data_IF_780752384635
#
_entry.id   IF_780752384635
#
_cell.length_a   1.000
_cell.length_b   1.000
_cell.length_c   1.000
_cell.angle_alpha   90.00
_cell.angle_beta   90.00
_cell.angle_gamma   90.00
#
_symmetry.space_group_name_H-M   'P 1'
#
loop_
_entity.id
_entity.type
_entity.pdbx_description
1 polymer ?
#
# COMPACT_ATOMS: atom_id res chain seq x y z
N UNK A 1 -99.73 41.33 -6.22
CA UNK A 1 -98.82 40.41 -5.80
C UNK A 1 -97.68 41.26 -5.63
N UNK A 2 -96.62 40.70 -4.91
CA UNK A 2 -95.04 41.22 -4.50
C UNK A 2 -94.81 41.94 -3.74
N UNK A 3 -95.52 41.78 -2.02
CA UNK A 3 -94.31 42.18 -1.24
C UNK A 3 -93.71 40.79 -0.57
N UNK A 4 -93.85 39.57 -1.05
CA UNK A 4 -93.20 38.45 -0.27
C UNK A 4 -92.34 37.70 -1.39
N UNK A 5 -92.76 38.81 -2.47
CA UNK A 5 -91.56 37.98 -3.99
C UNK A 5 -90.04 39.26 -3.73
N UNK A 6 -90.31 40.26 -3.17
CA UNK A 6 -89.21 41.52 -2.85
C UNK A 6 -88.15 41.23 -1.45
N UNK A 7 -88.68 40.18 -0.79
CA UNK A 7 -87.80 40.11 0.79
C UNK A 7 -87.21 38.71 0.42
N UNK A 8 -87.46 37.90 -0.71
CA UNK A 8 -86.81 36.67 -0.83
C UNK A 8 -85.48 37.10 -1.83
N UNK A 9 -85.77 37.63 -2.60
CA UNK A 9 -84.97 38.70 -3.58
C UNK A 9 -83.60 38.99 -2.65
N UNK A 10 -84.13 40.23 -1.92
CA UNK A 10 -83.00 40.79 -1.45
C UNK A 10 -82.35 39.61 0.14
N UNK A 11 -83.11 39.15 0.72
CA UNK A 11 -82.09 37.65 1.15
C UNK A 11 -81.49 37.26 0.41
N UNK A 12 -81.71 36.65 -0.77
CA UNK A 12 -80.38 35.70 -1.43
C UNK A 12 -79.31 36.69 -2.05
N UNK A 13 -79.82 38.40 -2.31
CA UNK A 13 -78.58 39.12 -2.46
C UNK A 13 -77.81 39.15 -1.90
N UNK A 14 -77.89 39.54 -0.36
CA UNK A 14 -77.34 39.97 1.03
C UNK A 14 -76.77 38.22 1.38
N UNK A 15 -76.98 37.05 1.02
CA UNK A 15 -76.33 36.10 1.33
C UNK A 15 -75.47 35.60 0.14
N UNK A 16 -75.75 35.91 -1.20
CA UNK A 16 -74.59 36.03 -1.39
C UNK A 16 -73.85 36.70 -1.89
N UNK A 17 -72.99 38.30 -1.60
CA UNK A 17 -72.49 39.14 -0.75
C UNK A 17 -71.73 38.84 0.34
N UNK A 18 -72.81 37.94 1.08
CA UNK A 18 -71.71 37.74 2.55
C UNK A 18 -70.91 36.28 2.08
N UNK A 19 -71.50 35.48 1.15
CA UNK A 19 -70.13 34.22 0.90
C UNK A 19 -69.51 35.17 -0.19
N UNK A 20 -69.41 35.59 -1.26
CA UNK A 20 -68.20 36.20 -1.54
C UNK A 20 -67.54 37.14 -0.44
N UNK A 21 -67.75 37.48 0.32
CA UNK A 21 -66.81 38.17 1.26
C UNK A 21 -66.35 37.61 2.14
N UNK A 22 -66.74 36.20 2.55
CA UNK A 22 -66.07 35.28 3.14
C UNK A 22 -65.03 34.08 2.11
N UNK A 23 -65.35 34.26 0.76
CA UNK A 23 -64.50 33.60 -0.45
C UNK A 23 -63.37 34.22 -0.47
N UNK A 24 -63.42 35.45 0.00
CA UNK A 24 -61.99 36.69 -0.51
C UNK A 24 -61.62 37.03 0.61
N UNK A 25 -61.62 36.39 1.78
CA UNK A 25 -60.75 36.44 3.16
C UNK A 25 -60.12 35.16 2.84
N UNK A 26 -60.12 33.77 2.04
CA UNK A 26 -59.30 32.83 2.40
C UNK A 26 -58.13 32.55 1.41
N UNK A 27 -57.94 33.50 0.61
CA UNK A 27 -57.03 33.56 -0.02
C UNK A 27 -55.35 34.60 -0.16
N UNK A 28 -55.79 34.37 1.10
CA UNK A 28 -53.89 34.70 1.83
C UNK A 28 -53.44 33.69 2.41
N UNK A 29 -53.72 32.69 1.69
CA UNK A 29 -52.58 31.53 2.30
C UNK A 29 -51.27 32.21 1.96
N UNK A 30 -50.81 32.65 2.46
CA UNK A 30 -49.16 33.66 2.80
C UNK A 30 -48.87 32.20 2.32
N UNK A 31 -47.82 31.55 1.37
CA UNK A 31 -46.91 31.15 1.18
C UNK A 31 -45.88 31.83 2.09
N UNK A 32 -45.66 31.57 3.58
CA UNK A 32 -44.80 31.77 4.23
C UNK A 32 -43.91 31.04 3.69
N UNK A 33 -43.04 31.46 3.12
CA UNK A 33 -41.82 31.05 1.98
C UNK A 33 -40.95 30.48 3.56
N UNK A 34 -41.38 29.34 3.72
CA UNK A 34 -40.73 28.35 4.37
C UNK A 34 -39.42 28.51 3.88
N UNK A 35 -38.37 29.36 4.76
CA UNK A 35 -37.28 29.56 4.48
C UNK A 35 -36.72 27.98 5.07
N UNK A 36 -36.75 26.82 4.05
CA UNK A 36 -35.61 25.98 3.94
C UNK A 36 -34.02 25.87 4.91
N UNK A 37 -34.38 26.73 5.57
CA UNK A 37 -33.21 26.57 7.05
C UNK A 37 -32.27 25.61 6.40
N UNK A 38 -31.57 25.92 5.40
CA UNK A 38 -30.76 25.42 4.57
C UNK A 38 -30.05 25.16 5.67
N UNK A 39 -29.75 23.60 6.66
CA UNK A 39 -29.42 23.38 7.75
C UNK A 39 -27.45 23.15 7.44
N UNK A 40 -26.94 24.06 7.24
CA UNK A 40 -25.37 23.57 6.62
C UNK A 40 -25.01 23.40 7.70
N UNK A 41 -23.74 22.78 7.54
CA UNK A 41 -22.68 22.92 9.24
C UNK A 41 -20.87 23.16 8.04
N UNK A 42 -20.10 23.17 8.53
CA UNK A 42 -19.09 23.91 8.13
C UNK A 42 -17.97 22.93 8.84
N UNK A 43 -17.12 22.74 7.69
CA UNK A 43 -15.70 21.21 8.13
C UNK A 43 -14.72 22.77 8.07
N UNK A 44 -13.37 22.88 8.55
CA UNK A 44 -12.12 23.31 8.41
C UNK A 44 -11.36 22.07 8.43
N UNK A 45 -10.07 22.24 7.75
CA UNK A 45 -9.37 21.13 7.53
C UNK A 45 -8.40 22.24 7.82
N UNK A 46 -7.07 21.44 9.50
CA UNK A 46 -6.19 22.30 10.03
C UNK A 46 -4.92 21.12 8.98
N UNK A 47 -4.74 21.83 8.34
CA UNK A 47 -2.90 21.05 8.10
C UNK A 47 -1.66 21.88 8.19
N UNK A 48 -0.64 22.11 8.25
CA UNK A 48 0.46 22.44 8.18
C UNK A 48 1.12 22.51 6.89
N UNK A 49 0.38 22.15 5.67
CA UNK A 49 0.83 21.97 4.16
C UNK A 49 -0.70 22.75 3.95
N UNK A 50 -0.09 23.90 2.74
CA UNK A 50 -0.39 24.72 1.90
C UNK A 50 -0.55 24.42 0.15
N UNK A 51 -1.90 24.31 -0.16
CA UNK A 51 -2.20 23.98 -1.81
C UNK A 51 -2.44 22.89 -2.08
N UNK A 52 -2.55 22.07 -0.83
CA UNK A 52 -2.88 20.63 -1.22
C UNK A 52 -4.23 20.13 -1.31
N UNK A 53 -4.64 19.66 -2.78
CA UNK A 53 -5.97 19.32 -3.41
C UNK A 53 -6.92 18.64 -2.34
N UNK A 54 -7.79 19.42 -2.08
CA UNK A 54 -9.05 18.70 -1.15
C UNK A 54 -10.25 18.35 -2.08
N UNK A 55 -10.93 16.85 -1.70
CA UNK A 55 -11.68 16.43 -2.21
C UNK A 55 -12.96 16.29 -1.47
N UNK A 56 -14.22 16.12 -1.21
CA UNK A 56 -15.32 16.04 -0.59
C UNK A 56 -16.30 15.20 -1.48
N UNK A 57 -16.91 13.81 -1.38
CA UNK A 57 -17.37 13.10 -1.88
C UNK A 57 -17.05 12.55 -3.24
N UNK A 58 -15.82 12.49 -3.77
CA UNK A 58 -14.83 12.70 -5.00
C UNK A 58 -14.84 13.86 -5.51
N UNK A 59 -15.57 15.09 -5.96
CA UNK A 59 -15.35 16.17 -5.99
C UNK A 59 -14.14 17.45 -5.61
N UNK A 60 -13.54 18.17 -6.39
CA UNK A 60 -12.74 18.86 -6.19
C UNK A 60 -13.64 19.89 -5.17
N UNK A 61 -13.12 20.29 -3.93
CA UNK A 61 -13.63 20.82 -2.87
C UNK A 61 -13.14 22.49 -2.51
N UNK A 62 -11.52 22.21 -2.76
CA UNK A 62 -10.56 23.36 -2.92
C UNK A 62 -9.18 22.83 -2.34
N UNK A 63 -8.76 23.98 -1.70
CA UNK A 63 -6.85 23.79 -1.66
C UNK A 63 -6.84 23.94 0.02
N UNK A 64 -6.03 23.39 0.30
CA UNK A 64 -5.72 23.91 2.31
C UNK A 64 -4.93 25.06 2.16
N UNK A 65 -4.97 25.79 3.42
CA UNK A 65 -5.62 25.28 4.55
C UNK A 65 -7.05 25.60 4.12
N UNK A 66 -8.45 25.46 4.01
CA UNK A 66 -9.53 24.99 4.38
C UNK A 66 -10.46 25.49 5.54
N UNK A 67 -10.50 26.58 5.61
CA UNK A 67 -11.28 27.41 6.86
C UNK A 67 -12.94 27.04 7.40
N UNK A 68 -13.76 27.16 5.84
CA UNK A 68 -14.97 27.11 6.42
C UNK A 68 -15.46 26.55 5.20
N UNK A 69 -15.62 25.18 4.79
CA UNK A 69 -16.62 24.34 3.79
C UNK A 69 -17.35 24.18 4.15
N UNK A 70 -18.63 24.93 3.63
CA UNK A 70 -20.10 24.43 3.81
C UNK A 70 -20.53 23.66 2.79
N UNK A 71 -21.18 22.13 4.22
CA UNK A 71 -21.93 21.24 3.64
C UNK A 71 -22.85 20.83 4.26
N UNK A 72 -23.68 19.92 3.50
CA UNK A 72 -24.73 19.36 3.70
C UNK A 72 -24.91 18.66 4.74
N UNK A 73 -25.69 18.37 6.07
CA UNK A 73 -25.61 17.55 7.30
C UNK A 73 -25.60 16.44 6.62
N UNK A 74 -24.53 15.39 7.30
CA UNK A 74 -24.65 14.06 6.99
C UNK A 74 -23.41 13.47 6.90
N UNK A 75 -22.92 12.01 6.16
CA UNK A 75 -21.88 11.46 6.05
C UNK A 75 -21.07 11.91 5.09
N UNK A 76 -20.16 12.36 4.87
CA UNK A 76 -19.15 12.90 3.78
C UNK A 76 -17.81 12.18 3.66
N UNK A 77 -17.34 12.34 2.57
CA UNK A 77 -15.76 11.50 2.40
C UNK A 77 -15.17 12.66 2.04
N UNK A 78 -13.86 12.81 2.80
CA UNK A 78 -12.94 13.97 2.77
C UNK A 78 -11.79 13.11 2.14
N UNK A 79 -10.83 13.46 0.85
CA UNK A 79 -9.69 13.14 0.68
C UNK A 79 -8.90 14.50 0.66
N UNK A 80 -7.86 14.55 1.22
CA UNK A 80 -6.63 15.24 0.92
C UNK A 80 -5.41 14.81 0.30
N UNK A 81 -4.96 15.15 -0.93
CA UNK A 81 -3.51 14.94 -1.10
C UNK A 81 -2.66 15.05 -0.63
N UNK A 82 -1.49 13.98 -0.71
CA UNK A 82 -0.72 13.67 -0.14
C UNK A 82 0.39 14.77 -0.18
N UNK A 83 1.25 15.63 0.33
CA UNK A 83 1.99 16.45 0.37
C UNK A 83 3.30 16.32 -0.38
N UNK A 84 3.72 14.68 -0.43
CA UNK A 84 4.48 14.26 -0.56
C UNK A 84 4.52 13.40 -1.87
N UNK A 85 4.02 13.84 -3.34
CA UNK A 85 3.60 12.50 -3.81
C UNK A 85 4.53 11.82 -4.98
N UNK A 86 5.86 12.60 -4.98
CA UNK A 86 6.89 11.62 -5.17
C UNK A 86 7.28 10.43 -4.46
N UNK A 87 6.96 9.91 -3.53
CA UNK A 87 7.11 8.73 -3.12
C UNK A 87 5.65 8.01 -3.20
N UNK A 88 5.78 6.92 -4.10
CA UNK A 88 4.75 5.99 -4.20
C UNK A 88 4.15 5.31 -2.70
N UNK A 89 4.84 5.16 -1.75
CA UNK A 89 4.51 4.61 -0.60
C UNK A 89 3.63 5.50 0.24
N UNK A 90 3.57 6.97 -0.15
CA UNK A 90 3.09 7.90 0.70
C UNK A 90 1.46 7.76 0.11
N UNK A 91 0.28 7.97 1.15
CA UNK A 91 -1.08 7.96 0.22
C UNK A 91 -1.95 9.02 0.93
N UNK A 92 -2.44 9.60 -0.06
CA UNK A 92 -3.32 10.11 0.23
C UNK A 92 -4.23 10.15 1.85
N UNK A 93 -4.89 11.12 2.55
CA UNK A 93 -5.54 11.40 3.99
C UNK A 93 -6.72 10.92 3.70
N UNK A 94 -7.27 10.32 4.27
CA UNK A 94 -8.62 9.77 4.07
C UNK A 94 -9.99 9.97 5.27
N UNK A 95 -11.18 10.61 5.58
CA UNK A 95 -11.65 10.39 6.68
C UNK A 95 -13.15 10.06 5.79
N UNK A 96 -14.00 9.61 6.61
CA UNK A 96 -15.67 9.59 7.16
C UNK A 96 -15.61 10.72 8.24
N UNK A 97 -16.29 11.59 7.47
CA UNK A 97 -16.93 12.71 8.72
C UNK A 97 -18.38 12.64 8.76
N UNK A 98 -18.95 13.09 9.85
CA UNK A 98 -20.73 13.40 10.03
C UNK A 98 -20.47 15.13 10.52
N UNK A 99 -20.99 15.36 9.63
CA UNK A 99 -21.02 17.03 9.69
C UNK A 99 -23.02 17.31 10.35
N UNK A 100 -23.13 17.67 11.69
CA UNK A 100 -24.05 18.41 12.09
C UNK A 100 -24.38 19.66 11.53
N UNK A 101 -25.67 19.69 11.37
CA UNK A 101 -26.29 21.36 10.98
C UNK A 101 -26.03 22.58 11.97
N UNK A 102 -25.88 23.26 11.74
CA UNK A 102 -25.08 24.97 12.55
C UNK A 102 -24.21 24.71 13.51
N UNK A 103 -23.09 23.51 12.48
CA UNK A 103 -21.69 23.15 13.67
C UNK A 103 -20.82 23.30 13.13
N UNK A 104 -19.54 23.56 13.45
CA UNK A 104 -18.25 23.28 12.62
C UNK A 104 -17.22 22.07 12.81
N UNK A 105 -16.94 21.51 12.55
CA UNK A 105 -16.45 20.76 13.02
C UNK A 105 -14.58 20.88 12.39
N UNK A 106 -14.16 21.00 12.90
CA UNK A 106 -12.60 21.00 12.96
C UNK A 106 -11.62 20.25 12.52
N UNK A 107 -11.17 19.26 12.04
CA UNK A 107 -10.33 18.29 11.73
C UNK A 107 -8.94 18.75 11.61
N UNK A 108 -7.76 17.86 12.54
CA UNK A 108 -6.42 17.95 12.30
C UNK A 108 -5.93 16.80 11.12
N UNK A 109 -5.14 17.50 10.28
CA UNK A 109 -4.86 16.64 9.21
C UNK A 109 -3.27 15.86 9.24
N UNK A 110 -3.14 15.08 9.57
CA UNK A 110 -1.23 14.65 10.04
C UNK A 110 -1.58 13.14 9.01
N UNK A 111 -0.62 13.74 7.98
CA UNK A 111 0.04 12.82 7.21
C UNK A 111 0.80 11.90 8.02
N UNK A 112 0.96 10.42 7.13
CA UNK A 112 2.07 9.24 7.44
C UNK A 112 3.09 9.74 6.60
N UNK A 113 4.36 8.92 7.41
CA UNK A 113 5.63 9.46 6.24
C UNK A 113 6.32 7.76 6.48
N UNK A 114 6.47 7.36 5.40
CA UNK A 114 6.70 5.64 5.17
C UNK A 114 8.83 5.78 5.21
N UNK A 115 9.45 5.13 6.21
CA UNK A 115 10.63 5.05 6.24
C UNK A 115 11.00 3.48 6.01
N UNK A 116 12.74 3.84 5.39
CA UNK A 116 13.32 2.58 5.44
C UNK A 116 15.11 2.65 6.15
N UNK A 117 15.14 1.21 6.48
CA UNK A 117 16.51 1.66 7.17
C UNK A 117 17.25 0.07 7.19
N UNK A 118 18.06 0.33 6.54
CA UNK A 118 19.18 -1.00 6.42
C UNK A 118 20.45 -0.75 6.53
N UNK A 119 21.00 -1.33 7.40
CA UNK A 119 22.59 -1.62 8.29
C UNK A 119 22.80 -2.69 7.61
N UNK A 120 24.65 -2.28 7.68
CA UNK A 120 25.73 -3.17 7.26
C UNK A 120 26.26 -3.40 8.33
N UNK A 121 26.23 -4.55 9.18
CA UNK A 121 25.93 -5.58 8.57
C UNK A 121 24.28 -6.07 9.38
N UNK A 122 23.50 -6.83 8.10
CA UNK A 122 21.96 -6.66 8.34
C UNK A 122 22.05 -7.22 10.03
N UNK A 123 20.53 -7.41 10.22
CA UNK A 123 19.80 -7.81 11.56
C UNK A 123 20.34 -6.71 13.22
N UNK A 124 20.18 -5.61 12.74
CA UNK A 124 20.68 -4.81 14.02
C UNK A 124 19.15 -4.03 14.23
N UNK A 125 18.78 -4.34 15.74
CA UNK A 125 17.76 -3.69 16.60
C UNK A 125 17.64 -2.30 16.23
N UNK A 126 16.17 -2.29 15.89
CA UNK A 126 16.19 -0.51 15.79
C UNK A 126 14.92 -0.14 16.93
N UNK A 127 15.32 1.07 16.89
CA UNK A 127 14.72 1.59 18.36
C UNK A 127 13.81 3.24 17.97
N UNK A 128 13.32 3.33 18.29
CA UNK A 128 12.87 4.66 17.86
C UNK A 128 11.89 5.06 19.39
N UNK A 129 12.34 6.70 19.90
CA UNK A 129 12.24 6.57 20.94
C UNK A 129 11.92 5.93 21.83
N UNK A 130 13.43 4.95 21.77
CA UNK A 130 13.37 3.91 22.96
C UNK A 130 12.55 2.48 22.95
N UNK A 131 11.45 2.93 21.79
CA UNK A 131 10.46 1.81 21.65
C UNK A 131 11.50 0.56 20.49
N UNK A 132 11.29 -0.26 20.65
CA UNK A 132 11.57 -1.80 19.99
C UNK A 132 10.55 -1.80 18.55
N UNK A 133 11.19 -1.51 17.39
CA UNK A 133 10.43 -1.45 16.02
C UNK A 133 10.76 -2.76 15.09
N UNK A 134 11.96 -3.48 15.34
CA UNK A 134 12.57 -4.48 14.82
C UNK A 134 13.60 -4.30 14.42
N UNK A 135 14.35 -5.68 13.54
CA UNK A 135 16.07 -5.66 12.84
C UNK A 135 15.78 -4.60 11.46
N UNK A 136 17.05 -4.34 11.05
CA UNK A 136 17.20 -4.05 9.79
C UNK A 136 17.55 -5.31 8.79
N UNK A 137 17.26 -5.72 7.90
CA UNK A 137 16.34 -4.34 6.88
C UNK A 137 14.99 -4.13 7.07
N UNK A 138 14.52 -2.76 7.93
CA UNK A 138 13.56 -2.53 8.45
C UNK A 138 12.45 -1.60 7.24
N UNK A 139 10.86 -1.82 7.40
CA UNK A 139 10.27 -0.80 7.19
C UNK A 139 9.20 -0.39 8.15
N UNK A 140 8.87 0.99 8.42
CA UNK A 140 7.97 1.59 9.46
C UNK A 140 7.51 2.91 9.05
N UNK A 141 6.26 3.10 9.52
CA UNK A 141 5.48 4.51 9.33
C UNK A 141 5.48 5.32 10.46
N UNK A 142 5.83 6.77 10.77
CA UNK A 142 5.33 7.52 11.37
C UNK A 142 4.99 9.00 11.18
N UNK A 143 3.81 9.68 12.43
CA UNK A 143 3.18 10.55 11.80
C UNK A 143 3.94 11.75 11.46
N UNK A 144 3.33 12.19 10.33
CA UNK A 144 4.69 13.72 10.04
C UNK A 144 5.15 14.33 10.65
N UNK A 145 4.48 14.92 12.00
CA UNK A 145 5.24 15.23 13.36
C UNK A 145 5.89 15.00 14.36
N UNK A 146 5.98 13.50 14.25
CA UNK A 146 6.78 12.44 14.50
C UNK A 146 8.13 12.89 14.07
N UNK A 147 8.90 13.57 14.98
CA UNK A 147 10.43 13.62 15.01
C UNK A 147 11.32 12.83 16.60
N UNK A 148 12.17 12.19 16.41
CA UNK A 148 12.70 11.66 17.98
C UNK A 148 14.15 10.63 16.70
N UNK A 149 14.99 10.43 18.52
CA UNK A 149 15.89 9.69 17.94
C UNK A 149 15.73 8.13 17.22
N UNK A 150 16.25 7.17 16.22
CA UNK A 150 16.23 5.77 15.99
C UNK A 150 17.72 5.69 16.26
N UNK A 151 17.62 4.42 17.14
CA UNK A 151 18.59 4.01 17.52
C UNK A 151 18.84 2.67 17.02
N UNK A 152 20.15 2.35 16.44
CA UNK A 152 20.83 1.27 15.87
C UNK A 152 21.81 0.19 16.69
N UNK A 153 21.10 -0.96 17.47
CA UNK A 153 22.16 -1.76 18.17
C UNK A 153 22.04 -2.79 17.64
N UNK A 154 23.64 -3.36 18.19
CA UNK A 154 24.10 -4.65 16.99
C UNK A 154 25.49 -5.54 18.48
N UNK A 155 25.03 -6.73 18.44
CA UNK A 155 26.00 -7.17 19.07
C UNK A 155 27.49 -7.27 18.70
N UNK A 156 28.74 -6.46 18.84
CA UNK A 156 29.65 -6.50 18.91
C UNK A 156 30.44 -5.10 17.64
N UNK A 157 28.87 -4.47 17.87
CA UNK A 157 29.08 -3.20 17.11
C UNK A 157 28.89 -2.47 17.89
N UNK A 158 29.18 -0.63 17.56
CA UNK A 158 28.79 0.63 18.25
C UNK A 158 27.52 1.26 18.08
N UNK A 159 26.82 1.20 18.93
CA UNK A 159 25.26 1.55 18.74
C UNK A 159 25.12 3.08 18.16
N UNK A 160 24.49 3.39 17.06
CA UNK A 160 24.37 4.37 15.93
C UNK A 160 22.78 5.16 16.14
N UNK A 161 23.14 6.06 16.52
CA UNK A 161 21.66 7.38 16.84
C UNK A 161 22.00 8.28 15.98
N UNK A 162 20.41 8.61 15.14
CA UNK A 162 20.11 9.05 14.16
C UNK A 162 18.86 10.18 14.45
N UNK A 163 18.63 11.20 14.08
CA UNK A 163 17.44 12.23 14.08
C UNK A 163 16.52 12.19 13.31
N UNK A 164 15.42 11.32 13.48
CA UNK A 164 14.75 11.29 11.70
C UNK A 164 13.16 12.12 12.20
N UNK A 165 12.53 12.45 10.83
CA UNK A 165 10.80 13.01 11.18
C UNK A 165 11.81 14.88 10.62
N UNK A 166 12.68 15.52 10.99
CA UNK A 166 13.28 16.78 10.43
C UNK A 166 13.47 16.40 9.04
N UNK A 167 14.07 15.65 8.39
CA UNK A 167 14.31 15.86 7.30
C UNK A 167 13.68 15.11 5.99
N UNK A 168 13.63 15.40 4.77
CA UNK A 168 12.83 14.49 3.79
C UNK A 168 13.82 13.29 3.40
N UNK A 169 14.73 13.05 4.00
CA UNK A 169 15.36 11.20 3.71
C UNK A 169 14.45 10.95 4.44
N UNK A 170 13.92 9.29 3.67
CA UNK A 170 13.00 8.43 3.83
C UNK A 170 14.06 6.58 4.05
N UNK A 171 15.19 7.07 3.60
CA UNK A 171 16.29 5.89 3.06
C UNK A 171 17.11 5.93 3.19
N UNK A 172 17.42 5.24 4.96
CA UNK A 172 18.99 5.12 5.42
C UNK A 172 20.13 3.80 4.89
N UNK A 173 21.14 4.08 4.79
CA UNK A 173 21.71 3.07 4.67
C UNK A 173 23.08 3.97 5.81
N UNK A 174 22.85 2.57 6.30
CA UNK A 174 23.84 2.42 8.08
C UNK A 174 24.81 1.88 7.48
N UNK A 175 26.51 2.42 7.91
CA UNK A 175 27.46 1.07 7.98
C UNK A 175 27.87 1.32 9.90
N UNK A 176 27.79 0.29 10.40
CA UNK A 176 27.97 -0.07 11.72
C UNK A 176 29.25 -0.17 11.85
N UNK A 177 29.82 0.47 13.30
CA UNK A 177 31.64 0.31 13.29
C UNK A 177 31.55 -1.12 14.30
N UNK A 178 32.71 -1.68 14.19
CA UNK A 178 33.13 -3.04 14.86
C UNK A 178 33.66 -2.27 16.37
N UNK A 179 33.46 -3.04 17.38
CA UNK A 179 33.86 -2.74 18.68
C UNK A 179 35.45 -3.35 18.63
N UNK A 180 36.28 -2.71 18.42
CA UNK A 180 37.56 -3.17 18.43
C UNK A 180 38.10 -3.88 19.99
N UNK A 181 38.30 -5.11 20.06
CA UNK A 181 37.86 -5.56 21.28
C UNK A 181 40.05 -5.82 21.36
N UNK A 182 40.43 -5.26 21.92
CA UNK A 182 41.87 -5.81 21.98
C UNK A 182 41.97 -7.13 22.59
N UNK A 183 42.10 -8.12 22.11
CA UNK A 183 42.55 -9.39 21.95
C UNK A 183 43.96 -9.35 22.54
N UNK A 184 44.09 -9.39 23.93
CA UNK A 184 45.92 -9.86 24.58
C UNK A 184 46.08 -11.08 23.44
N UNK A 185 47.08 -11.20 23.16
CA UNK A 185 47.74 -11.89 22.38
C UNK A 185 48.05 -13.27 23.28
N UNK A 186 46.91 -14.20 23.17
CA UNK A 186 47.13 -15.62 23.13
C UNK A 186 47.24 -16.60 22.20
N UNK A 187 48.77 -16.56 22.08
CA UNK A 187 49.38 -17.76 20.66
C UNK A 187 48.17 -19.03 21.34
N UNK A 188 47.38 -19.00 21.00
CA UNK A 188 46.72 -20.29 20.84
C UNK A 188 46.91 -21.09 19.15
N UNK A 189 47.86 -21.87 19.59
CA UNK A 189 48.46 -23.12 18.64
C UNK A 189 47.43 -23.25 17.74
N UNK A 190 47.38 -22.74 16.51
CA UNK A 190 46.61 -23.14 15.55
C UNK A 190 46.16 -24.43 15.12
N UNK A 191 44.96 -25.12 15.81
CA UNK A 191 44.83 -26.32 15.21
C UNK A 191 43.81 -25.89 13.34
N UNK A 192 44.36 -26.57 12.57
CA UNK A 192 44.08 -26.67 11.53
C UNK A 192 42.70 -26.72 11.57
N UNK A 193 41.87 -25.62 11.44
CA UNK A 193 40.33 -25.85 11.34
C UNK A 193 39.50 -26.81 10.50
N UNK A 194 38.75 -28.16 10.87
CA UNK A 194 38.63 -29.20 9.64
C UNK A 194 37.28 -27.74 9.00
N UNK A 195 37.32 -28.05 8.09
CA UNK A 195 36.75 -27.19 7.08
C UNK A 195 35.23 -27.50 7.39
N UNK A 196 34.22 -26.78 7.48
CA UNK A 196 32.45 -27.66 7.85
C UNK A 196 32.14 -28.38 6.74
N UNK A 197 32.08 -28.92 7.31
CA UNK A 197 31.66 -30.27 6.07
C UNK A 197 30.45 -30.04 5.23
N UNK A 198 29.76 -28.56 5.96
CA UNK A 198 28.13 -27.95 5.43
C UNK A 198 28.60 -27.07 3.65
N UNK A 199 30.05 -26.72 3.74
CA UNK A 199 30.47 -25.87 3.08
C UNK A 199 31.00 -26.78 1.72
N UNK A 200 31.60 -28.00 2.17
CA UNK A 200 31.56 -28.95 0.93
C UNK A 200 29.92 -29.36 0.17
N UNK A 201 29.31 -29.53 0.95
CA UNK A 201 27.70 -30.01 0.17
C UNK A 201 27.24 -29.03 -0.37
N UNK A 202 27.00 -27.63 0.11
CA UNK A 202 26.65 -26.39 -0.65
C UNK A 202 27.49 -26.01 -1.74
N UNK A 203 28.71 -26.40 -2.23
CA UNK A 203 29.70 -26.48 -3.46
C UNK A 203 29.36 -27.49 -4.02
N UNK A 204 29.09 -28.79 -3.80
CA UNK A 204 28.57 -30.01 -4.21
C UNK A 204 27.30 -29.68 -5.05
N UNK A 205 26.07 -29.32 -4.37
CA UNK A 205 24.85 -29.41 -4.70
C UNK A 205 24.57 -28.70 -5.88
N UNK A 206 25.57 -27.22 -5.67
CA UNK A 206 25.66 -26.17 -7.01
C UNK A 206 26.02 -26.38 -8.09
N UNK A 207 27.52 -27.60 -8.16
CA UNK A 207 27.93 -28.49 -9.15
C UNK A 207 26.81 -29.41 -9.36
N UNK A 208 26.24 -30.38 -8.76
CA UNK A 208 25.08 -30.93 -9.51
C UNK A 208 24.51 -30.23 -10.06
N UNK A 209 23.41 -29.06 -9.71
CA UNK A 209 22.19 -28.14 -10.18
C UNK A 209 23.13 -27.67 -11.45
N UNK A 210 24.10 -27.42 -11.76
CA UNK A 210 24.83 -26.88 -12.82
C UNK A 210 25.24 -27.84 -13.87
N UNK A 211 25.64 -29.03 -13.92
CA UNK A 211 25.87 -29.97 -14.82
C UNK A 211 24.39 -30.15 -15.27
N UNK A 212 23.50 -30.64 -14.28
CA UNK A 212 22.25 -31.08 -14.64
C UNK A 212 21.49 -30.11 -15.38
N UNK A 213 21.37 -28.64 -15.03
CA UNK A 213 21.03 -27.92 -15.83
C UNK A 213 21.37 -27.75 -17.26
N UNK A 214 23.01 -27.62 -17.29
CA UNK A 214 23.48 -27.60 -18.99
C UNK A 214 22.58 -28.74 -19.60
N UNK A 215 23.06 -30.42 -19.28
CA UNK A 215 22.12 -31.48 -19.46
C UNK A 215 21.08 -31.46 -19.63
N UNK A 216 20.01 -30.70 -19.10
CA UNK A 216 18.33 -30.57 -19.18
C UNK A 216 18.57 -29.28 -20.68
N UNK A 217 19.35 -28.71 -20.80
CA UNK A 217 19.28 -27.56 -22.51
C UNK A 217 19.60 -28.67 -23.37
N UNK A 218 21.02 -29.07 -23.33
CA UNK A 218 21.43 -29.96 -24.24
C UNK A 218 20.89 -31.18 -24.85
N UNK A 219 19.98 -31.75 -24.00
CA UNK A 219 19.09 -32.72 -24.16
C UNK A 219 17.45 -31.99 -24.98
N UNK A 220 16.87 -31.03 -24.66
CA UNK A 220 16.22 -30.34 -25.03
C UNK A 220 16.62 -30.05 -26.12
N UNK A 221 17.71 -29.53 -26.84
CA UNK A 221 18.06 -29.03 -28.16
C UNK A 221 18.16 -30.09 -29.11
N UNK A 222 18.95 -31.19 -28.49
CA UNK A 222 18.50 -32.85 -29.57
C UNK A 222 17.42 -33.05 -29.65
N UNK A 223 16.46 -33.10 -28.80
CA UNK A 223 14.90 -33.23 -28.78
C UNK A 223 14.51 -32.56 -30.14
N UNK A 224 14.71 -31.30 -29.48
CA UNK A 224 14.16 -30.27 -31.04
C UNK A 224 14.40 -30.34 -32.17
N UNK A 225 16.05 -30.94 -32.41
CA UNK A 225 16.47 -31.25 -33.75
C UNK A 225 16.09 -32.37 -34.57
N UNK A 226 15.90 -33.31 -33.32
CA UNK A 226 15.19 -35.00 -34.13
C UNK A 226 14.08 -34.78 -34.17
N UNK A 227 12.94 -33.59 -33.56
CA UNK A 227 11.62 -33.46 -33.78
C UNK A 227 11.27 -33.04 -35.37
N UNK A 228 12.49 -31.84 -35.16
CA UNK A 228 12.38 -31.07 -36.73
C UNK A 228 12.77 -31.77 -37.78
N UNK A 229 13.89 -33.46 -38.08
CA UNK A 229 13.88 -33.89 -38.98
C UNK A 229 12.46 -34.99 -38.67
N UNK A 230 11.96 -35.41 -37.77
CA UNK A 230 10.81 -35.69 -38.16
C UNK A 230 9.41 -34.95 -38.93
N UNK A 231 9.54 -33.84 -38.58
CA UNK A 231 8.90 -32.98 -39.97
C UNK A 231 8.90 -32.48 -41.38
N UNK A 232 10.29 -33.21 -41.43
CA UNK A 232 11.20 -32.67 -42.82
C UNK A 232 10.85 -33.94 -43.63
N UNK A 233 11.08 -34.91 -43.11
CA UNK A 233 11.23 -36.45 -43.71
C UNK A 233 10.02 -37.43 -44.17
N UNK A 234 9.78 -37.31 -45.81
CA UNK A 234 8.58 -37.83 -46.08
C UNK A 234 8.57 -39.72 -45.74
N UNK A 235 9.78 -40.45 -45.17
CA UNK A 235 10.23 -41.72 -45.51
C UNK A 235 9.46 -42.48 -44.13
N UNK A 236 8.79 -43.58 -43.79
CA UNK A 236 7.79 -43.85 -42.59
C UNK A 236 8.86 -44.13 -41.55
N UNK A 237 10.11 -44.96 -42.00
CA UNK A 237 10.89 -45.74 -41.15
C UNK A 237 11.83 -44.59 -40.70
N UNK A 238 11.88 -43.70 -40.83
CA UNK A 238 12.82 -42.57 -40.68
C UNK A 238 12.05 -41.63 -39.42
N UNK A 239 11.15 -41.30 -40.03
CA UNK A 239 9.81 -40.85 -39.17
C UNK A 239 10.28 -41.54 -37.89
N UNK A 240 9.71 -42.65 -37.77
CA UNK A 240 9.94 -43.65 -36.42
C UNK A 240 11.23 -43.42 -35.91
N UNK A 241 12.02 -43.37 -36.11
CA UNK A 241 13.25 -42.94 -35.59
C UNK A 241 13.63 -41.93 -35.06
N UNK A 242 13.34 -40.96 -35.77
CA UNK A 242 13.30 -39.10 -35.11
C UNK A 242 12.66 -39.42 -34.46
N UNK A 243 11.06 -39.84 -34.47
CA UNK A 243 9.85 -39.21 -33.47
C UNK A 243 10.18 -40.27 -31.76
N UNK A 244 11.13 -41.41 -32.24
CA UNK A 244 11.27 -42.14 -31.31
C UNK A 244 12.75 -41.48 -30.20
N UNK A 245 13.62 -41.09 -31.27
CA UNK A 245 14.66 -40.39 -30.19
C UNK A 245 14.47 -38.91 -29.82
N UNK A 246 13.35 -38.23 -30.06
CA UNK A 246 13.08 -37.21 -29.87
C UNK A 246 12.41 -37.44 -28.54
N UNK A 247 11.67 -38.68 -28.50
CA UNK A 247 10.99 -38.74 -27.13
C UNK A 247 11.93 -39.56 -25.85
N UNK A 248 13.10 -40.11 -26.23
CA UNK A 248 13.78 -40.12 -25.45
C UNK A 248 14.67 -39.21 -25.23
N UNK A 249 14.90 -37.97 -25.94
CA UNK A 249 15.69 -36.91 -25.11
C UNK A 249 14.83 -36.06 -24.53
N UNK A 250 13.95 -36.03 -25.43
CA UNK A 250 12.28 -34.62 -24.36
C UNK A 250 12.51 -35.54 -22.53
N UNK A 251 11.84 -36.85 -23.02
CA UNK A 251 12.71 -37.60 -21.49
C UNK A 251 13.82 -37.58 -20.61
N UNK A 252 14.77 -37.34 -21.18
CA UNK A 252 16.35 -37.15 -20.65
C UNK A 252 16.54 -35.42 -20.11
N UNK A 253 15.71 -34.98 -20.55
CA UNK A 253 15.68 -33.74 -20.64
C UNK A 253 14.65 -33.51 -19.62
N UNK A 254 13.44 -33.75 -19.07
CA UNK A 254 12.83 -33.54 -18.42
C UNK A 254 13.83 -34.63 -17.06
N UNK A 255 14.28 -35.54 -16.85
CA UNK A 255 14.73 -35.81 -15.82
C UNK A 255 15.75 -35.14 -15.23
N UNK A 256 16.73 -34.50 -16.29
CA UNK A 256 17.90 -33.83 -15.81
C UNK A 256 17.09 -32.55 -15.33
N UNK A 257 16.33 -31.81 -15.65
CA UNK A 257 15.25 -30.84 -15.22
C UNK A 257 14.74 -30.83 -13.97
N UNK A 258 14.28 -32.07 -13.44
CA UNK A 258 13.80 -32.68 -12.46
C UNK A 258 15.29 -32.64 -11.15
N UNK A 259 16.56 -33.02 -11.18
CA UNK A 259 17.30 -33.37 -10.75
C UNK A 259 18.19 -31.59 -10.51
N UNK A 260 18.08 -30.91 -11.72
CA UNK A 260 18.50 -29.31 -11.28
C UNK A 260 17.37 -28.89 -10.28
N UNK A 261 16.35 -28.97 -10.75
CA UNK A 261 15.34 -28.17 -9.79
C UNK A 261 15.79 -28.45 -7.94
N UNK A 262 15.59 -29.96 -7.99
CA UNK A 262 16.00 -30.47 -6.45
C UNK A 262 17.33 -29.64 -6.00
N UNK A 263 18.33 -30.33 -6.47
CA UNK A 263 20.12 -29.81 -6.52
C UNK A 263 19.94 -28.04 -6.13
N UNK A 264 19.15 -27.58 -6.85
CA UNK A 264 19.26 -25.89 -6.51
C UNK A 264 18.31 -25.71 -5.10
N UNK A 265 17.32 -25.66 -5.57
CA UNK A 265 16.50 -25.93 -3.86
C UNK A 265 17.00 -26.37 -2.80
N UNK A 266 18.04 -27.12 -2.67
CA UNK A 266 19.17 -27.54 -1.57
C UNK A 266 20.36 -26.81 -1.78
N UNK A 267 20.43 -26.49 -2.62
CA UNK A 267 21.58 -25.56 -2.78
C UNK A 267 21.47 -24.00 -1.58
N UNK A 268 20.40 -23.39 -2.06
CA UNK A 268 19.52 -22.57 -1.75
C UNK A 268 19.17 -22.33 0.04
N UNK A 269 18.94 -23.49 -0.03
CA UNK A 269 18.60 -24.23 1.67
C UNK A 269 19.66 -24.27 2.38
N UNK A 270 20.65 -24.99 1.90
CA UNK A 270 21.85 -24.62 2.82
C UNK A 270 22.81 -23.74 2.44
N UNK A 271 22.73 -22.51 1.47
CA UNK A 271 22.95 -21.23 1.83
C UNK A 271 22.39 -20.15 2.82
N UNK A 272 21.16 -20.35 2.55
CA UNK A 272 20.61 -19.44 3.85
C UNK A 272 21.14 -19.92 5.73
N UNK A 273 21.22 -21.53 4.88
CA UNK A 273 21.82 -22.05 6.85
C UNK A 273 23.27 -21.81 7.10
N UNK A 274 23.60 -21.16 6.28
CA UNK A 274 25.24 -20.46 6.37
C UNK A 274 25.18 -19.61 6.84
N UNK A 275 24.25 -18.44 6.20
CA UNK A 275 24.27 -17.23 6.03
C UNK A 275 23.89 -16.96 7.53
N UNK A 276 22.79 -17.75 8.22
CA UNK A 276 22.09 -17.60 9.46
C UNK A 276 22.99 -18.23 10.60
N UNK A 277 24.34 -18.05 10.43
CA UNK A 277 25.56 -18.86 11.64
C UNK A 277 26.50 -17.62 11.43
#
# INVERSE_FOLDING_TARGET
>A
MNSKCLKITTLFVLFFFTLQLIFSTNLSAGHKKQAIQENHGYLVLLTRHRGLTVKVDGQLAGYTPLEALTLTPGLHKIQVANPFQSNWLDQDWFANVQIQANDTLKIKVIFKKSYSVNSTPYGAQVYFKNKYLGETPLFFTLNEDETGELKLSKKGFRDTTLVIGKTEQRFFKIQLEPIKRFKGILTSKGKMERRPKSRKLLYASLAVSAVSGALALYFRDQGNENFNRYLQTGNPELMDRYFNNAKKFDRLAAISFGVFQVSFILSFYLFLKQANR
#
